data_IF_583358819489
#
_entry.id   IF_583358819489
#
_cell.length_a   1.000
_cell.length_b   1.000
_cell.length_c   1.000
_cell.angle_alpha   90.00
_cell.angle_beta   90.00
_cell.angle_gamma   90.00
#
_symmetry.space_group_name_H-M   'P 1'
#
loop_
_entity.id
_entity.type
_entity.pdbx_description
1 polymer ?
#
# COMPACT_ATOMS: atom_id res chain seq x y z
N UNK A 1 15.01 11.76 5.61
CA UNK A 1 14.68 12.56 4.78
C UNK A 1 13.38 11.59 3.69
N UNK A 2 12.71 10.87 4.47
CA UNK A 2 11.75 9.77 3.56
C UNK A 2 10.40 10.42 4.39
N UNK A 3 10.39 10.95 5.47
CA UNK A 3 8.74 10.91 6.22
C UNK A 3 8.24 11.55 5.55
N UNK A 4 6.59 11.42 5.80
CA UNK A 4 5.31 12.40 4.90
C UNK A 4 5.16 13.57 5.58
N UNK A 5 5.21 15.11 4.92
CA UNK A 5 4.73 15.71 5.55
C UNK A 5 4.05 16.63 6.23
N UNK A 6 2.31 15.54 5.88
CA UNK A 6 1.81 15.71 6.89
C UNK A 6 1.90 15.50 8.66
N UNK A 7 2.81 14.23 8.37
CA UNK A 7 3.47 13.48 9.98
C UNK A 7 4.50 14.68 10.51
N UNK A 8 5.31 15.23 9.47
CA UNK A 8 6.27 16.55 9.90
C UNK A 8 5.48 17.07 10.60
N UNK A 9 4.34 17.97 9.52
CA UNK A 9 3.78 19.32 10.42
C UNK A 9 3.28 18.85 11.45
N UNK A 10 2.22 17.79 11.38
CA UNK A 10 1.66 17.53 12.32
C UNK A 10 2.56 17.35 13.99
N UNK A 11 3.22 16.56 14.34
CA UNK A 11 4.58 16.37 15.12
C UNK A 11 5.34 17.69 15.54
N UNK A 12 5.23 18.48 14.80
CA UNK A 12 5.53 20.22 15.02
C UNK A 12 4.39 20.99 15.72
N UNK A 13 3.28 20.52 15.08
CA UNK A 13 2.39 20.94 15.92
C UNK A 13 1.57 20.41 16.96
N UNK A 14 1.83 19.29 17.36
CA UNK A 14 1.54 19.02 18.24
C UNK A 14 2.83 19.24 19.88
N UNK A 15 4.09 20.35 19.37
CA UNK A 15 4.64 20.99 20.35
C UNK A 15 6.25 20.57 20.26
N UNK A 16 6.45 19.61 19.29
CA UNK A 16 8.08 18.59 19.19
C UNK A 16 9.21 19.57 18.39
N UNK A 17 9.79 19.70 18.70
CA UNK A 17 11.40 19.54 18.17
C UNK A 17 11.85 18.78 17.31
N UNK A 18 11.71 18.78 15.98
CA UNK A 18 11.47 17.85 15.19
C UNK A 18 12.56 18.27 14.05
N UNK A 19 13.83 17.11 14.23
CA UNK A 19 15.10 16.77 13.41
C UNK A 19 15.03 16.03 12.63
N UNK A 20 15.34 16.12 10.83
CA UNK A 20 15.00 15.40 10.17
C UNK A 20 16.66 14.52 10.00
N UNK A 21 17.04 13.64 10.04
CA UNK A 21 18.38 12.86 10.10
C UNK A 21 17.81 11.98 8.93
N UNK A 22 19.14 11.33 8.57
CA UNK A 22 19.38 9.70 8.00
C UNK A 22 18.14 10.17 6.86
N UNK A 23 17.71 8.69 6.35
CA UNK A 23 16.80 8.53 5.27
C UNK A 23 15.78 7.32 5.84
N UNK A 24 16.27 6.39 6.67
CA UNK A 24 15.68 4.95 6.54
C UNK A 24 15.35 5.45 8.36
N UNK A 25 14.28 5.00 9.16
CA UNK A 25 13.69 4.65 10.39
C UNK A 25 14.50 4.36 11.34
N UNK A 26 15.96 3.11 10.61
CA UNK A 26 17.33 3.13 11.47
C UNK A 26 17.97 3.70 11.60
N UNK A 27 18.21 4.87 10.33
CA UNK A 27 19.26 6.05 10.34
C UNK A 27 18.88 6.80 11.64
N UNK A 28 17.47 7.05 12.24
CA UNK A 28 16.79 8.34 12.76
C UNK A 28 16.69 7.78 13.98
N UNK A 29 16.59 6.11 14.23
CA UNK A 29 16.91 5.51 15.47
C UNK A 29 18.87 5.72 15.91
N UNK A 30 19.20 5.21 14.92
CA UNK A 30 20.78 5.84 15.50
C UNK A 30 21.11 6.94 16.35
N UNK A 31 20.52 7.96 14.88
CA UNK A 31 20.54 9.39 15.95
C UNK A 31 19.69 9.97 16.68
N UNK A 32 19.09 9.23 17.31
CA UNK A 32 17.60 9.67 18.38
C UNK A 32 18.51 8.81 19.67
N UNK A 33 19.46 7.58 19.19
CA UNK A 33 20.61 6.99 20.16
C UNK A 33 21.71 7.70 20.87
N UNK A 34 22.20 8.48 19.50
CA UNK A 34 23.33 9.68 19.86
C UNK A 34 23.02 10.24 20.34
N UNK A 35 21.90 11.26 20.47
CA UNK A 35 21.47 12.22 20.81
C UNK A 35 20.59 12.46 22.61
N UNK A 36 20.15 10.91 22.79
CA UNK A 36 19.62 10.76 23.92
C UNK A 36 21.21 10.39 25.03
N UNK A 37 22.16 9.63 24.39
CA UNK A 37 23.64 9.38 25.14
C UNK A 37 24.23 11.00 25.42
N UNK A 38 24.10 11.91 24.18
CA UNK A 38 24.96 13.10 24.75
C UNK A 38 24.03 14.61 25.62
N UNK A 39 22.48 13.75 25.31
CA UNK A 39 22.14 15.01 26.16
C UNK A 39 21.40 14.68 27.68
N UNK A 40 21.31 12.98 27.70
CA UNK A 40 20.91 12.56 28.92
C UNK A 40 19.01 12.04 28.56
N UNK A 41 19.21 12.41 27.24
CA UNK A 41 17.43 12.22 27.16
C UNK A 41 16.92 11.30 27.29
N UNK A 42 16.05 10.57 27.23
CA UNK A 42 15.25 9.37 27.49
C UNK A 42 14.64 9.16 26.53
N UNK A 43 14.97 8.12 25.92
CA UNK A 43 14.86 7.18 24.46
C UNK A 43 13.13 6.80 24.41
N UNK A 44 12.05 7.15 23.47
CA UNK A 44 11.32 6.28 23.63
C UNK A 44 11.22 5.50 22.19
N UNK A 45 11.21 4.34 22.59
CA UNK A 45 11.57 3.57 21.08
C UNK A 45 10.22 3.56 20.57
N UNK A 46 9.92 3.69 18.75
CA UNK A 46 8.84 3.31 18.50
C UNK A 46 8.32 1.86 18.55
N UNK A 47 8.98 0.74 18.73
CA UNK A 47 8.44 -0.57 19.33
C UNK A 47 8.97 -1.87 19.91
N UNK A 48 10.53 -1.14 20.04
CA UNK A 48 11.21 -2.72 20.64
C UNK A 48 11.26 -2.06 21.92
N UNK A 49 10.34 -1.85 22.53
CA UNK A 49 10.33 -1.44 24.23
C UNK A 49 9.28 -2.01 24.62
N UNK A 50 9.44 -3.03 26.30
CA UNK A 50 8.35 -3.66 27.04
C UNK A 50 7.05 -3.05 27.16
N UNK A 51 7.25 -1.52 27.59
CA UNK A 51 5.94 -0.36 27.75
C UNK A 51 5.02 -0.64 26.34
N UNK A 52 5.93 -0.36 25.32
CA UNK A 52 4.99 0.26 24.11
C UNK A 52 4.31 -0.81 23.58
N UNK A 53 4.91 -2.48 23.76
CA UNK A 53 4.11 -3.44 23.53
C UNK A 53 3.46 -3.98 24.12
N UNK A 54 2.97 -3.52 25.39
CA UNK A 54 2.11 -3.45 26.54
C UNK A 54 1.02 -2.52 25.86
N UNK A 55 1.84 -1.52 25.70
CA UNK A 55 0.20 -0.58 24.98
C UNK A 55 -0.51 -1.08 23.88
N UNK A 56 0.53 -1.64 22.98
CA UNK A 56 -0.18 -1.79 22.10
C UNK A 56 -1.29 -3.05 22.05
N UNK A 57 -0.91 -4.09 22.96
CA UNK A 57 -1.70 -5.21 23.36
C UNK A 57 -2.75 -4.85 23.69
N UNK A 58 -3.15 -3.89 24.03
CA UNK A 58 -4.96 -3.41 24.72
C UNK A 58 -5.36 -3.40 23.73
N UNK A 59 -5.07 -3.12 22.20
CA UNK A 59 -6.09 -2.95 20.79
C UNK A 59 -6.33 -4.97 20.78
N UNK A 60 -5.09 -5.59 21.75
CA UNK A 60 -5.95 -7.30 21.41
C UNK A 60 -7.15 -7.63 22.50
N UNK A 61 -6.93 -6.59 23.80
CA UNK A 61 -8.30 -6.37 24.63
C UNK A 61 -9.49 -5.78 23.83
N UNK A 62 -9.37 -5.37 23.48
CA UNK A 62 -10.69 -4.43 22.95
C UNK A 62 -11.34 -5.62 21.53
N UNK A 63 -10.56 -6.05 20.86
CA UNK A 63 -10.96 -6.89 19.72
C UNK A 63 -11.68 -8.22 20.48
N UNK A 64 -11.07 -8.69 21.81
CA UNK A 64 -12.02 -10.06 22.31
C UNK A 64 -13.00 -9.45 23.30
N UNK A 65 -13.07 -8.12 23.59
CA UNK A 65 -14.45 -7.46 24.12
C UNK A 65 -15.18 -7.18 23.17
N UNK A 66 -15.41 -6.63 22.02
CA UNK A 66 -15.81 -6.02 20.93
C UNK A 66 -16.58 -7.70 19.93
N UNK A 67 -15.45 -8.44 19.84
CA UNK A 67 -15.66 -9.46 18.84
C UNK A 67 -15.27 -10.67 19.36
N UNK A 68 -15.75 -11.33 20.38
CA UNK A 68 -15.69 -12.33 21.17
C UNK A 68 -15.51 -13.97 20.42
N UNK A 69 -16.59 -13.54 19.13
CA UNK A 69 -16.19 -14.81 18.21
C UNK A 69 -15.22 -14.19 17.41
N UNK A 70 -14.59 -13.50 17.27
CA UNK A 70 -13.17 -13.63 16.23
C UNK A 70 -12.54 -15.28 15.94
N UNK A 71 -11.86 -15.14 14.83
CA UNK A 71 -11.27 -16.56 14.40
C UNK A 71 -10.18 -16.40 14.18
N UNK A 72 -10.08 -15.14 13.31
CA UNK A 72 -8.53 -14.40 12.73
C UNK A 72 -8.23 -13.15 13.11
N UNK A 73 -7.20 -12.83 13.55
CA UNK A 73 -6.83 -11.50 13.60
C UNK A 73 -5.76 -11.08 12.53
N UNK A 74 -5.81 -10.05 12.11
CA UNK A 74 -4.64 -9.49 10.78
C UNK A 74 -4.00 -8.29 10.87
N UNK A 75 -2.91 -8.10 11.05
CA UNK A 75 -2.36 -7.00 11.06
C UNK A 75 -1.01 -6.45 10.36
N UNK A 76 -1.16 -5.41 10.05
CA UNK A 76 0.18 -5.18 9.46
C UNK A 76 1.69 -4.72 10.60
N UNK A 77 2.52 -4.92 9.93
CA UNK A 77 3.66 -5.28 10.65
C UNK A 77 4.81 -4.60 10.24
N UNK A 78 5.51 -3.62 10.76
CA UNK A 78 6.77 -3.35 10.36
C UNK A 78 8.43 -3.49 11.71
N UNK A 79 8.36 -3.41 12.50
CA UNK A 79 9.46 -3.27 13.70
C UNK A 79 8.93 -4.02 14.81
N UNK A 80 7.05 -4.81 14.58
CA UNK A 80 6.85 -6.03 15.32
C UNK A 80 6.09 -5.51 16.70
N UNK A 81 6.22 -4.97 16.85
CA UNK A 81 5.71 -4.05 18.42
C UNK A 81 3.70 -4.31 18.49
N UNK A 82 3.50 -3.57 17.41
CA UNK A 82 1.65 -4.01 17.43
C UNK A 82 1.31 -5.26 17.29
N UNK A 83 1.90 -6.25 16.25
CA UNK A 83 1.51 -7.77 16.06
C UNK A 83 2.49 -8.35 17.25
N UNK A 84 3.25 -8.16 17.99
CA UNK A 84 3.65 -9.02 19.14
C UNK A 84 2.69 -8.36 20.18
N UNK A 85 2.56 -7.49 20.96
CA UNK A 85 1.13 -6.97 21.44
C UNK A 85 0.22 -7.99 21.54
N UNK A 86 -0.38 -7.75 20.40
CA UNK A 86 -1.89 -8.15 20.24
C UNK A 86 -2.15 -9.78 20.29
N UNK A 87 -0.61 -10.14 19.44
CA UNK A 87 -0.47 -11.53 19.85
C UNK A 87 -0.51 -11.87 21.35
N UNK A 88 0.55 -11.33 22.18
CA UNK A 88 0.77 -11.80 23.46
C UNK A 88 -0.76 -12.13 23.91
N UNK A 89 -1.41 -10.91 24.37
CA UNK A 89 -2.74 -10.96 24.36
C UNK A 89 -3.49 -11.82 24.18
N UNK A 90 -4.10 -11.87 22.96
CA UNK A 90 -4.80 -13.04 21.67
C UNK A 90 -4.40 -14.50 22.25
N UNK A 91 -3.16 -14.55 22.41
CA UNK A 91 -2.77 -16.12 22.45
C UNK A 91 -3.09 -16.46 24.22
N UNK A 92 -2.84 -15.48 25.41
CA UNK A 92 -2.94 -15.71 26.62
C UNK A 92 -4.59 -15.91 27.02
N UNK A 93 -5.43 -15.82 25.98
CA UNK A 93 -6.91 -15.52 26.52
C UNK A 93 -7.53 -16.32 25.70
N UNK A 94 -7.18 -16.61 24.55
CA UNK A 94 -7.92 -17.11 23.45
C UNK A 94 -7.13 -17.77 22.00
N UNK A 95 -6.24 -18.67 23.11
CA UNK A 95 -5.15 -19.19 22.11
C UNK A 95 -5.24 -20.05 20.84
N UNK A 96 -6.90 -20.33 20.58
CA UNK A 96 -7.24 -21.00 19.47
C UNK A 96 -7.51 -19.64 18.35
N UNK A 97 -7.48 -18.49 18.37
CA UNK A 97 -8.00 -17.27 17.74
C UNK A 97 -6.34 -17.23 16.72
N UNK A 98 -6.79 -17.25 15.51
CA UNK A 98 -5.26 -17.20 14.57
C UNK A 98 -4.75 -15.67 14.38
N UNK A 99 -3.49 -15.16 14.81
CA UNK A 99 -2.95 -13.93 14.77
C UNK A 99 -2.18 -14.13 13.13
N UNK A 100 -2.15 -13.32 12.67
CA UNK A 100 -1.55 -13.14 10.99
C UNK A 100 -1.17 -11.61 10.86
N UNK A 101 0.42 -11.54 11.25
CA UNK A 101 1.28 -10.70 10.89
C UNK A 101 1.15 -10.11 9.23
N UNK A 102 0.99 -8.77 8.65
CA UNK A 102 1.66 -8.69 7.23
C UNK A 102 2.78 -7.49 7.16
N UNK A 103 3.53 -8.07 5.72
CA UNK A 103 4.08 -7.31 5.56
C UNK A 103 3.95 -6.56 4.10
N UNK A 104 4.77 -5.50 3.53
CA UNK A 104 5.26 -5.20 2.46
C UNK A 104 6.38 -6.39 1.80
N UNK A 105 6.13 -6.88 0.89
CA UNK A 105 7.43 -7.25 0.35
C UNK A 105 8.27 -6.75 0.38
N UNK A 106 8.67 -5.43 -0.59
CA UNK A 106 10.12 -5.04 -0.34
C UNK A 106 10.53 -4.39 1.23
N UNK A 107 9.99 -4.51 2.29
CA UNK A 107 10.40 -4.48 3.66
C UNK A 107 9.81 -5.71 4.66
N UNK A 108 10.13 -6.85 3.85
CA UNK A 108 9.73 -8.05 5.16
C UNK A 108 10.99 -8.34 6.13
N UNK A 109 11.50 -7.55 6.69
CA UNK A 109 12.79 -7.91 7.50
C UNK A 109 12.55 -8.91 8.90
N UNK A 110 10.88 -8.82 9.26
CA UNK A 110 10.51 -9.28 10.28
C UNK A 110 10.00 -10.75 10.20
N UNK A 111 9.33 -11.07 8.91
CA UNK A 111 9.39 -12.78 8.09
C UNK A 111 10.68 -13.11 7.85
N UNK A 112 11.92 -12.50 7.77
CA UNK A 112 13.06 -13.34 7.16
C UNK A 112 13.82 -13.36 8.89
N UNK A 113 13.92 -12.63 9.70
CA UNK A 113 14.40 -12.84 11.38
C UNK A 113 13.49 -13.68 11.61
N UNK A 114 12.26 -14.06 12.31
CA UNK A 114 11.66 -14.77 12.05
C UNK A 114 12.06 -16.42 12.01
N UNK A 115 11.92 -16.24 10.74
CA UNK A 115 12.53 -17.65 10.49
C UNK A 115 13.77 -18.00 10.15
N UNK A 116 14.86 -17.03 10.99
CA UNK A 116 16.58 -17.08 10.95
C UNK A 116 16.51 -17.51 12.47
N UNK A 117 15.40 -17.34 13.47
CA UNK A 117 15.39 -17.33 14.69
C UNK A 117 16.18 -16.37 15.29
N UNK A 118 16.81 -14.96 14.62
CA UNK A 118 17.21 -14.12 14.78
C UNK A 118 17.25 -12.84 14.15
N UNK A 119 17.42 -11.98 14.63
CA UNK A 119 17.40 -10.43 13.93
C UNK A 119 18.30 -10.44 12.67
N UNK A 120 17.66 -10.66 11.50
CA UNK A 120 18.01 -10.01 10.42
C UNK A 120 18.11 -8.59 9.32
N UNK A 121 19.05 -7.69 9.24
CA UNK A 121 18.48 -6.84 8.44
C UNK A 121 18.67 -6.75 7.11
N UNK A 122 17.53 -6.01 6.41
CA UNK A 122 17.37 -5.43 5.09
C UNK A 122 18.80 -4.31 4.35
N UNK A 123 19.44 -4.82 3.41
CA UNK A 123 20.17 -4.13 2.68
C UNK A 123 19.67 -2.70 2.11
N UNK A 124 18.17 -2.97 1.93
CA UNK A 124 17.22 -2.40 1.50
C UNK A 124 15.86 -2.32 1.27
N UNK A 125 15.09 -1.29 1.54
CA UNK A 125 13.86 -0.98 2.28
C UNK A 125 13.31 -0.30 1.00
N UNK A 126 11.96 -0.67 0.43
CA UNK A 126 11.44 0.28 -0.47
C UNK A 126 9.95 0.09 -0.91
N UNK A 127 8.91 0.73 0.09
CA UNK A 127 7.56 0.48 0.04
C UNK A 127 6.59 1.51 0.20
N UNK A 128 5.45 1.85 -0.61
CA UNK A 128 4.27 3.00 0.35
C UNK A 128 4.16 2.50 1.15
N UNK A 129 4.20 1.97 2.14
CA UNK A 129 3.55 1.78 3.06
C UNK A 129 4.67 2.19 4.31
N UNK A 130 5.15 3.34 4.57
CA UNK A 130 6.07 3.85 5.18
C UNK A 130 6.45 3.61 6.60
N UNK A 131 4.78 3.38 7.56
CA UNK A 131 4.50 2.94 8.68
C UNK A 131 5.13 1.66 9.35
N UNK A 132 5.00 0.56 7.72
CA UNK A 132 5.88 -0.88 8.34
C UNK A 132 6.99 -0.87 7.04
N UNK A 133 7.40 0.09 6.75
CA UNK A 133 9.25 0.51 6.15
C UNK A 133 10.37 0.19 6.92
N UNK A 134 10.62 -1.29 7.85
CA UNK A 134 11.32 -1.13 8.71
C UNK A 134 12.49 -2.26 8.42
N UNK A 135 13.91 -2.17 8.33
CA UNK A 135 14.86 -2.44 7.93
C UNK A 135 15.82 -3.42 8.78
N UNK A 136 15.36 -3.22 9.94
CA UNK A 136 16.01 -3.79 11.13
C UNK A 136 15.27 -4.16 12.07
N UNK A 137 14.08 -4.99 12.56
CA UNK A 137 13.12 -5.15 13.32
C UNK A 137 13.65 -5.24 14.73
N UNK A 138 12.92 -5.65 15.80
CA UNK A 138 13.10 -5.22 16.80
C UNK A 138 13.86 -6.86 17.75
N UNK A 139 14.71 -6.17 18.82
CA UNK A 139 15.24 -7.31 19.32
C UNK A 139 14.34 -8.19 20.47
N UNK A 140 13.50 -7.40 20.79
CA UNK A 140 12.39 -8.18 21.67
C UNK A 140 11.46 -8.55 20.93
N UNK A 141 10.76 -7.70 19.95
CA UNK A 141 9.57 -7.81 18.88
C UNK A 141 10.02 -9.71 18.25
N UNK A 142 10.65 -9.20 17.16
CA UNK A 142 11.02 -10.70 17.02
C UNK A 142 11.03 -12.14 17.91
N UNK A 143 11.47 -12.62 18.74
CA UNK A 143 11.28 -13.25 19.61
C UNK A 143 9.33 -14.02 19.97
N UNK A 144 8.91 -12.72 20.09
CA UNK A 144 7.52 -12.20 20.87
C UNK A 144 6.35 -12.60 19.72
N UNK A 145 6.87 -12.41 18.21
CA UNK A 145 6.49 -12.42 16.81
C UNK A 145 6.50 -14.07 16.82
N UNK A 146 7.62 -14.50 16.91
CA UNK A 146 8.28 -15.76 16.37
C UNK A 146 6.92 -17.02 17.22
N UNK A 147 6.51 -16.48 18.78
CA UNK A 147 6.14 -17.11 19.69
C UNK A 147 4.37 -16.91 19.53
N UNK A 148 4.14 -15.61 19.23
CA UNK A 148 2.66 -15.23 19.51
C UNK A 148 1.89 -14.90 18.16
N UNK A 149 2.93 -15.01 16.98
CA UNK A 149 1.52 -15.01 15.76
C UNK A 149 1.86 -16.28 14.40
N UNK A 150 0.84 -16.52 14.23
CA UNK A 150 0.89 -17.80 13.58
C UNK A 150 1.34 -17.98 12.51
N UNK A 151 1.28 -16.65 11.79
CA UNK A 151 1.72 -16.43 10.30
C UNK A 151 2.14 -15.31 10.17
N UNK A 152 3.07 -15.23 9.30
CA UNK A 152 3.25 -13.91 8.53
C UNK A 152 3.11 -13.90 7.13
N UNK A 153 2.45 -12.90 6.60
CA UNK A 153 2.29 -12.80 5.13
C UNK A 153 2.93 -11.85 4.27
N UNK A 154 2.85 -11.53 3.07
CA UNK A 154 3.87 -10.49 2.52
C UNK A 154 2.95 -10.23 1.58
N UNK A 155 2.83 -9.22 1.13
CA UNK A 155 1.58 -8.51 -0.20
C UNK A 155 2.46 -7.49 -1.06
N UNK A 156 2.00 -7.07 -2.35
CA UNK A 156 2.83 -6.43 -2.98
C UNK A 156 2.19 -4.81 -3.03
N UNK A 157 3.03 -3.86 -3.39
CA UNK A 157 2.40 -2.57 -3.42
C UNK A 157 1.30 -2.35 -4.45
N UNK A 158 0.91 -2.82 -5.54
CA UNK A 158 -0.87 -3.20 -6.01
C UNK A 158 -1.58 -3.81 -5.07
N UNK A 159 -1.34 -4.74 -4.62
CA UNK A 159 -2.16 -5.12 -3.26
C UNK A 159 -2.67 -4.09 -2.25
N UNK A 160 -1.47 -3.81 -1.96
CA UNK A 160 -1.33 -2.42 -0.64
C UNK A 160 -2.66 -1.25 -1.14
N UNK A 161 -1.87 -0.91 -2.44
CA UNK A 161 -3.10 0.27 -3.29
C UNK A 161 -4.17 0.17 -3.49
N UNK A 162 -4.78 -1.37 -3.84
CA UNK A 162 -5.75 -1.91 -3.79
C UNK A 162 -6.67 -1.43 -2.32
N UNK A 163 -6.32 -2.56 -1.48
CA UNK A 163 -6.47 -2.21 -0.33
C UNK A 163 -7.08 -0.85 0.54
N UNK A 164 -6.36 0.07 -0.10
CA UNK A 164 -6.43 1.81 0.14
C UNK A 164 -7.99 1.78 -0.29
N UNK A 165 -7.90 1.43 -1.89
CA UNK A 165 -8.93 2.15 -2.57
C UNK A 165 -10.37 0.95 -2.21
N UNK A 166 -10.00 0.08 -1.83
CA UNK A 166 -11.34 -1.05 -0.88
C UNK A 166 -11.68 -0.50 0.32
N UNK A 167 -10.43 0.31 1.13
CA UNK A 167 -11.61 0.98 2.38
C UNK A 167 -12.12 2.27 2.30
N UNK A 168 -11.68 2.79 1.19
CA UNK A 168 -12.34 4.10 0.60
C UNK A 168 -13.67 4.04 0.26
N UNK A 169 -13.83 3.26 -0.86
CA UNK A 169 -15.09 2.93 -1.56
C UNK A 169 -15.77 2.18 -0.25
N UNK A 170 -15.75 0.65 0.34
CA UNK A 170 -16.64 0.10 1.28
C UNK A 170 -16.67 0.50 2.45
N UNK A 171 -15.90 1.00 3.20
CA UNK A 171 -15.72 1.61 4.27
C UNK A 171 -16.01 2.75 4.78
N UNK A 172 -15.67 3.87 3.52
CA UNK A 172 -15.56 4.95 3.63
C UNK A 172 -14.81 5.41 4.18
N UNK A 173 -13.83 4.49 4.84
CA UNK A 173 -12.16 5.02 5.57
C UNK A 173 -11.25 5.48 4.88
N UNK A 174 -10.47 6.82 5.41
CA UNK A 174 -8.74 6.80 4.57
C UNK A 174 -7.92 6.25 5.67
N UNK A 175 -7.57 5.36 4.97
CA UNK A 175 -6.86 4.13 5.78
C UNK A 175 -5.50 4.36 5.07
N UNK A 176 -3.82 4.80 5.38
CA UNK A 176 -2.91 4.83 5.05
C UNK A 176 -1.92 3.13 4.50
N UNK A 177 -1.08 3.54 3.69
CA UNK A 177 -1.16 1.91 2.65
C UNK A 177 -0.29 0.71 3.88
N UNK A 178 0.39 1.29 4.62
CA UNK A 178 0.82 0.55 6.49
C UNK A 178 -0.50 -0.17 7.19
N UNK A 179 -1.63 0.75 7.07
CA UNK A 179 -2.53 0.22 7.82
C UNK A 179 -3.86 -0.40 7.05
N UNK A 180 -3.77 -0.48 5.55
CA UNK A 180 -4.53 -1.43 4.69
C UNK A 180 -3.63 -2.51 4.67
N UNK A 181 -2.06 -3.10 5.19
CA UNK A 181 -1.78 -4.04 4.66
C UNK A 181 -2.55 -5.56 4.94
N UNK A 182 -3.36 -5.77 6.58
CA UNK A 182 -4.16 -6.63 6.59
C UNK A 182 -5.31 -7.11 5.93
N UNK A 183 -5.83 -5.67 5.17
CA UNK A 183 -6.89 -6.36 4.46
C UNK A 183 -6.27 -6.77 3.09
N UNK A 184 -5.05 -5.76 2.07
CA UNK A 184 -4.54 -6.57 1.46
C UNK A 184 -4.39 -7.90 1.30
N UNK A 185 -3.62 -8.16 2.29
CA UNK A 185 -3.49 -10.27 2.40
C UNK A 185 -4.99 -10.90 2.53
N UNK A 186 -6.04 -10.33 2.69
CA UNK A 186 -7.42 -10.74 2.45
C UNK A 186 -8.20 -10.69 1.30
N UNK A 187 -7.74 -9.96 0.67
CA UNK A 187 -7.68 -9.67 -0.75
C UNK A 187 -7.07 -10.52 -2.01
N UNK A 188 -6.07 -10.66 -1.74
CA UNK A 188 -5.11 -11.80 -1.89
C UNK A 188 -5.65 -13.23 -2.00
N UNK A 189 -6.06 -13.38 -1.18
CA UNK A 189 -6.53 -14.52 -0.23
C UNK A 189 -7.91 -14.55 0.23
N UNK A 190 -8.66 -14.46 -0.27
CA UNK A 190 -10.11 -14.46 0.50
C UNK A 190 -10.67 -15.93 1.51
N UNK A 191 -10.06 -16.81 0.91
CA UNK A 191 -10.28 -18.32 1.85
C UNK A 191 -8.88 -18.63 2.34
N UNK A 192 -8.47 -17.98 2.52
CA UNK A 192 -7.41 -18.40 3.55
C UNK A 192 -7.33 -18.22 5.22
N UNK A 193 -8.33 -17.08 5.56
CA UNK A 193 -8.47 -16.61 6.88
C UNK A 193 -10.06 -17.10 7.26
N UNK A 194 -10.17 -18.21 8.80
CA UNK A 194 -11.18 -18.54 8.99
C UNK A 194 -12.36 -17.48 9.77
N UNK A 195 -13.11 -17.04 9.02
CA UNK A 195 -14.10 -15.97 9.46
C UNK A 195 -14.73 -16.55 11.22
N UNK A 196 -15.58 -15.29 11.83
CA UNK A 196 -14.95 -13.64 11.78
C UNK A 196 -13.35 -13.36 11.78
N UNK A 197 -13.19 -12.67 10.76
CA UNK A 197 -12.01 -12.14 10.60
C UNK A 197 -12.29 -10.66 11.19
N UNK A 198 -11.08 -10.59 11.63
CA UNK A 198 -10.84 -8.64 12.25
C UNK A 198 -9.13 -8.30 11.39
N UNK A 199 -9.78 -7.27 10.99
CA UNK A 199 -8.56 -6.55 10.18
C UNK A 199 -8.33 -5.14 11.09
N UNK A 200 -6.94 -5.14 11.53
CA UNK A 200 -6.32 -4.09 12.36
C UNK A 200 -6.02 -2.86 10.90
N UNK A 201 -6.81 -1.48 10.76
CA UNK A 201 -6.26 -0.53 10.46
C UNK A 201 -5.72 0.22 10.75
N UNK A 202 -4.48 0.32 11.39
CA UNK A 202 -3.12 0.70 11.95
C UNK A 202 -3.44 2.22 12.04
N UNK A 203 -3.99 3.39 11.12
CA UNK A 203 -3.42 4.55 10.96
C UNK A 203 -4.02 4.75 9.25
N UNK A 204 -3.90 6.37 9.52
CA UNK A 204 -5.33 6.84 8.42
C UNK A 204 -3.90 8.49 7.37
N UNK A 205 -2.48 8.46 8.06
CA UNK A 205 -1.92 9.70 8.19
C UNK A 205 -1.32 9.25 6.59
N UNK A 206 -1.96 9.54 5.70
CA UNK A 206 -1.39 9.47 3.87
C UNK A 206 -1.32 10.96 3.49
N UNK A 207 -0.40 11.48 2.88
CA UNK A 207 -0.05 12.11 2.25
C UNK A 207 -0.92 12.36 1.17
N UNK A 208 -1.55 13.00 0.64
CA UNK A 208 -2.86 13.86 0.07
C UNK A 208 -2.15 13.77 -1.44
N UNK A 209 -0.52 13.69 -1.71
CA UNK A 209 -0.21 13.56 -3.48
C UNK A 209 -0.32 11.69 -3.32
N UNK A 210 0.29 11.02 -2.44
CA UNK A 210 0.67 9.58 -2.51
C UNK A 210 -0.75 9.34 -2.90
N UNK A 211 -2.01 9.29 -1.83
CA UNK A 211 -3.23 9.14 -2.06
C UNK A 211 -3.70 9.37 -3.15
N UNK A 212 -3.53 10.42 -3.83
CA UNK A 212 -4.03 10.71 -5.59
C UNK A 212 -3.02 9.57 -6.18
N UNK A 213 -2.11 9.50 -6.01
CA UNK A 213 -1.25 8.47 -6.76
C UNK A 213 -1.85 6.93 -6.69
N UNK A 214 -2.26 6.77 -5.39
CA UNK A 214 -2.55 5.53 -5.01
C UNK A 214 -4.15 4.97 -5.68
N UNK A 215 -5.10 6.36 -5.68
CA UNK A 215 -6.20 5.88 -6.35
C UNK A 215 -6.60 5.93 -7.49
N UNK A 216 -5.34 6.83 -8.58
CA UNK A 216 -5.13 6.26 -10.08
C UNK A 216 -4.84 5.07 -9.82
N UNK A 217 -3.36 4.37 -9.34
CA UNK A 217 -3.28 3.39 -9.90
C UNK A 217 -4.34 2.14 -9.85
N UNK A 218 -4.80 2.58 -8.18
CA UNK A 218 -6.02 1.10 -8.16
C UNK A 218 -7.07 1.59 -9.03
N UNK A 219 -7.29 2.21 -9.41
CA UNK A 219 -8.54 2.58 -10.24
C UNK A 219 -8.11 2.04 -12.27
N UNK A 220 -6.80 2.25 -12.26
CA UNK A 220 -6.39 1.48 -13.48
C UNK A 220 -6.01 -0.14 -13.10
N UNK A 221 -5.79 -0.67 -11.77
CA UNK A 221 -5.64 -2.19 -12.02
C UNK A 221 -7.21 -2.45 -11.66
N UNK A 222 -8.07 -1.83 -11.22
CA UNK A 222 -9.50 -2.21 -11.64
C UNK A 222 -10.07 -2.08 -12.81
N UNK A 223 -9.51 -1.71 -13.47
CA UNK A 223 -9.79 -1.23 -15.32
C UNK A 223 -10.87 -0.18 -15.29
N UNK A 224 -10.56 0.74 -14.63
CA UNK A 224 -11.71 1.85 -14.68
C UNK A 224 -10.74 3.43 -15.41
N UNK A 225 -9.11 3.01 -15.70
CA UNK A 225 -8.90 3.87 -16.50
C UNK A 225 -7.79 3.44 -17.50
N UNK A 226 -7.50 3.30 -18.24
CA UNK A 226 -7.23 2.68 -19.48
C UNK A 226 -6.52 3.42 -20.14
N UNK A 227 -5.25 2.86 -20.80
CA UNK A 227 -4.52 3.98 -21.59
C UNK A 227 -3.82 3.08 -22.41
N UNK A 228 -4.04 3.82 -23.52
CA UNK A 228 -3.12 2.59 -24.97
C UNK A 228 -2.91 4.35 -25.98
N UNK A 229 -2.08 3.67 -26.79
CA UNK A 229 -1.46 4.49 -27.95
C UNK A 229 -2.55 3.53 -29.26
N UNK A 230 -2.75 4.63 -29.98
CA UNK A 230 -3.28 4.41 -31.74
C UNK A 230 -2.59 4.94 -32.51
N UNK A 231 -2.04 4.92 -33.26
CA UNK A 231 -1.59 5.08 -34.84
C UNK A 231 -2.86 5.43 -35.86
N UNK A 232 -2.42 6.69 -35.88
CA UNK A 232 -3.85 7.52 -36.72
C UNK A 232 -3.33 7.85 -38.61
N UNK A 233 -3.96 8.00 -39.46
CA UNK A 233 -3.47 8.66 -40.78
C UNK A 233 -3.27 10.62 -40.10
N UNK A 234 -2.30 10.83 -40.68
CA UNK A 234 -2.33 12.50 -40.58
C UNK A 234 -3.16 13.68 -40.91
N UNK A 235 -4.01 13.24 -41.72
CA UNK A 235 -5.39 14.07 -42.21
C UNK A 235 -6.80 14.87 -41.04
N UNK A 236 -7.13 15.44 -41.66
CA UNK A 236 -8.41 16.22 -41.06
C UNK A 236 -9.45 14.95 -41.22
N UNK A 237 -9.92 15.72 -39.69
CA UNK A 237 -11.13 14.42 -38.94
C UNK A 237 -10.59 12.84 -38.62
N UNK A 238 -9.58 12.85 -38.97
CA UNK A 238 -9.01 11.32 -37.84
C UNK A 238 -9.10 10.97 -36.74
N UNK A 239 -9.05 11.99 -35.62
CA UNK A 239 -8.76 11.78 -34.46
C UNK A 239 -10.03 12.19 -33.85
N UNK A 240 -10.61 13.20 -34.89
CA UNK A 240 -12.65 13.27 -34.60
C UNK A 240 -13.01 11.78 -34.49
N UNK A 241 -12.81 10.64 -35.23
CA UNK A 241 -13.62 9.76 -35.58
C UNK A 241 -13.19 8.80 -34.76
N UNK A 242 -11.72 9.03 -33.96
CA UNK A 242 -11.51 8.33 -32.51
C UNK A 242 -12.14 8.38 -31.34
N UNK A 243 -12.27 9.62 -31.07
CA UNK A 243 -13.03 10.47 -30.15
C UNK A 243 -14.45 10.07 -30.24
N UNK A 244 -15.02 10.17 -31.49
CA UNK A 244 -16.23 9.76 -31.43
C UNK A 244 -16.69 8.48 -30.90
N UNK A 245 -16.03 7.41 -31.77
CA UNK A 245 -15.78 6.21 -31.29
C UNK A 245 -15.65 6.15 -29.78
N UNK A 246 -14.72 6.64 -29.44
CA UNK A 246 -14.30 6.26 -27.54
C UNK A 246 -15.81 7.02 -26.90
N UNK A 247 -16.43 7.67 -27.38
CA UNK A 247 -17.65 8.53 -27.27
C UNK A 247 -19.06 7.80 -27.23
N UNK A 248 -19.29 6.22 -28.02
CA UNK A 248 -20.13 5.82 -29.00
C UNK A 248 -20.08 4.55 -28.03
N UNK A 249 -18.65 4.41 -27.30
CA UNK A 249 -18.55 2.97 -26.33
C UNK A 249 -18.67 3.61 -24.67
N UNK A 250 -18.98 5.07 -24.36
CA UNK A 250 -19.48 5.58 -23.43
C UNK A 250 -17.66 5.72 -22.38
N UNK A 251 -16.75 5.83 -23.38
CA UNK A 251 -15.61 5.70 -22.84
C UNK A 251 -14.99 7.14 -22.53
N UNK A 252 -15.02 7.98 -21.35
CA UNK A 252 -14.60 9.29 -21.58
C UNK A 252 -13.37 9.87 -21.36
N UNK A 253 -13.01 10.60 -21.95
CA UNK A 253 -11.72 10.95 -22.49
C UNK A 253 -11.05 12.30 -21.42
N UNK A 254 -10.02 11.40 -20.82
CA UNK A 254 -9.43 12.05 -19.83
C UNK A 254 -8.52 12.87 -20.06
N UNK A 255 -7.56 12.73 -21.00
CA UNK A 255 -6.14 13.01 -21.87
C UNK A 255 -5.89 12.42 -23.19
N UNK A 256 -5.51 13.30 -23.71
CA UNK A 256 -5.15 13.31 -25.50
C UNK A 256 -3.83 13.84 -25.55
N UNK A 257 -2.98 13.08 -25.52
CA UNK A 257 -1.26 13.49 -26.48
C UNK A 257 -1.24 12.84 -27.94
N UNK A 258 -0.58 14.22 -28.60
CA UNK A 258 -0.56 13.58 -30.31
C UNK A 258 0.67 14.05 -30.88
N UNK A 259 0.91 12.38 -30.88
CA UNK A 259 2.56 13.12 -31.27
C UNK A 259 3.11 13.08 -33.04
N UNK A 260 3.20 13.67 -33.70
CA UNK A 260 4.42 13.51 -35.21
C UNK A 260 5.59 12.93 -35.25
N UNK A 261 6.46 13.23 -34.26
CA UNK A 261 8.08 13.07 -33.99
C UNK A 261 8.40 12.02 -33.75
N UNK A 262 7.95 11.12 -33.16
CA UNK A 262 8.32 9.87 -33.31
C UNK A 262 9.26 9.26 -34.11
N UNK A 263 10.13 8.53 -34.12
CA UNK A 263 11.29 8.27 -35.19
C UNK A 263 10.71 7.04 -35.51
N UNK A 264 9.69 5.96 -35.06
CA UNK A 264 9.10 5.09 -35.92
C UNK A 264 7.51 5.27 -36.97
N UNK A 265 7.11 6.42 -36.84
CA UNK A 265 5.79 7.05 -37.52
C UNK A 265 6.28 7.49 -39.36
N UNK A 266 5.66 7.11 -39.74
CA UNK A 266 5.53 7.38 -41.06
C UNK A 266 5.30 9.10 -41.40
N UNK A 267 5.68 9.71 -42.43
CA UNK A 267 5.42 11.08 -42.86
C UNK A 267 3.95 11.57 -42.70
N UNK A 268 2.81 10.46 -43.00
CA UNK A 268 2.21 10.63 -43.03
C UNK A 268 0.86 9.92 -41.67
N UNK A 269 1.84 9.64 -40.28
CA UNK A 269 1.71 9.27 -39.72
C UNK A 269 1.65 10.05 -38.45
N UNK A 270 0.62 9.45 -37.38
CA UNK A 270 0.30 10.15 -36.34
C UNK A 270 0.01 9.38 -34.88
N UNK A 271 0.76 9.31 -34.28
CA UNK A 271 0.40 8.83 -32.65
C UNK A 271 -0.15 9.54 -31.70
N UNK A 272 -1.46 8.56 -31.22
CA UNK A 272 -2.67 9.85 -30.10
C UNK A 272 -2.25 8.54 -28.76
N UNK A 273 -1.37 8.72 -27.74
CA UNK A 273 -1.69 8.38 -26.49
C UNK A 273 -2.66 9.02 -25.85
N UNK A 274 -3.57 8.35 -25.50
CA UNK A 274 -5.20 8.28 -24.67
C UNK A 274 -5.26 7.70 -23.61
N UNK A 275 -5.59 8.86 -22.40
CA UNK A 275 -5.95 8.25 -20.70
C UNK A 275 -7.97 7.74 -20.97
N UNK A 276 -8.20 7.06 -20.94
CA UNK A 276 -9.80 7.33 -20.79
C UNK A 276 -10.27 6.58 -19.20
N UNK A 277 -11.37 6.83 -18.99
CA UNK A 277 -12.04 6.40 -18.01
C UNK A 277 -13.21 5.32 -18.35
N UNK A 278 -13.42 4.40 -17.69
CA UNK A 278 -14.13 2.82 -17.76
C UNK A 278 -15.19 2.55 -16.63
N UNK A 279 -15.68 1.34 -16.68
CA UNK A 279 -16.75 1.24 -15.31
C UNK A 279 -15.83 0.35 -15.04
N UNK A 280 -14.72 -0.62 -15.53
CA UNK A 280 -14.52 -1.98 -14.96
C UNK A 280 -13.98 -2.48 -16.05
N UNK A 281 -13.36 -3.36 -15.67
CA UNK A 281 -12.50 -4.50 -16.44
C UNK A 281 -13.47 -5.38 -17.75
N UNK A 282 -14.79 -5.00 -17.72
CA UNK A 282 -15.37 -5.62 -18.73
C UNK A 282 -15.82 -4.63 -19.53
N UNK A 283 -15.84 -3.29 -19.42
CA UNK A 283 -16.12 -2.22 -20.57
C UNK A 283 -14.78 -2.13 -20.56
N UNK A 284 -13.57 -1.49 -20.03
CA UNK A 284 -12.68 -1.61 -20.68
C UNK A 284 -12.22 -2.51 -21.79
N UNK A 285 -12.33 -3.74 -21.65
CA UNK A 285 -12.24 -5.18 -22.84
C UNK A 285 -13.10 -4.58 -23.88
N UNK A 286 -14.89 -4.22 -23.84
CA UNK A 286 -15.49 -3.86 -24.67
C UNK A 286 -15.16 -2.86 -25.61
N UNK A 287 -14.46 -1.61 -24.94
CA UNK A 287 -14.00 -0.15 -25.45
C UNK A 287 -12.39 -0.72 -26.79
N UNK A 288 -11.78 -1.67 -26.03
CA UNK A 288 -10.74 -1.84 -26.67
C UNK A 288 -11.62 -2.92 -27.95
N UNK A 289 -12.06 -3.98 -27.69
CA UNK A 289 -12.66 -4.66 -28.81
C UNK A 289 -13.19 -3.79 -29.85
N UNK A 290 -13.79 -2.87 -29.69
CA UNK A 290 -14.89 -1.57 -30.40
C UNK A 290 -13.85 -0.85 -31.13
N UNK A 291 -12.54 -0.68 -30.68
CA UNK A 291 -11.08 0.11 -31.67
C UNK A 291 -10.65 -0.73 -32.61
N UNK A 292 -10.39 -1.87 -31.56
CA UNK A 292 -10.17 -2.95 -32.65
C UNK A 292 -10.67 -3.56 -34.06
N UNK A 293 -11.88 -3.61 -33.48
CA UNK A 293 -13.23 -3.91 -34.91
C UNK A 293 -13.41 -2.53 -36.23
N UNK A 294 -12.90 -1.62 -35.57
CA UNK A 294 -13.04 -0.37 -36.13
C UNK A 294 -11.41 0.06 -37.42
N UNK A 295 -10.20 -1.10 -37.21
CA UNK A 295 -9.38 -0.78 -37.41
C UNK A 295 -8.48 0.40 -36.35
N UNK A 296 -8.98 0.46 -35.41
CA UNK A 296 -7.75 0.98 -34.52
C UNK A 296 -7.03 0.21 -33.59
N UNK A 297 -5.87 -0.08 -33.99
CA UNK A 297 -4.95 -1.50 -33.13
C UNK A 297 -4.49 -0.38 -32.00
N UNK A 298 -4.82 -0.73 -30.72
CA UNK A 298 -4.36 0.39 -29.31
C UNK A 298 -3.44 -0.93 -29.17
N UNK A 299 -1.79 -0.32 -29.18
CA UNK A 299 -0.71 -0.88 -28.26
C UNK A 299 -0.58 -0.50 -27.54
N UNK A 300 -0.04 -0.91 -26.34
CA UNK A 300 0.35 -1.05 -24.75
C UNK A 300 -0.63 -0.71 -24.00
N UNK A 301 -1.90 -1.41 -24.75
CA UNK A 301 -3.00 -1.35 -23.69
C UNK A 301 -2.53 -1.43 -22.37
N UNK A 302 -3.08 -1.35 -21.17
CA UNK A 302 -2.60 -1.63 -19.84
C UNK A 302 -2.90 -0.55 -18.92
N UNK A 303 -3.57 -0.77 -17.67
CA UNK A 303 -3.28 0.10 -16.82
C UNK A 303 -2.87 1.89 -17.28
N UNK A 304 -3.56 2.81 -17.07
CA UNK A 304 -2.64 4.45 -17.12
C UNK A 304 -1.23 4.11 -16.26
N UNK A 305 -0.51 4.40 -17.00
CA UNK A 305 0.94 4.18 -16.57
C UNK A 305 1.04 5.93 -16.20
N UNK A 306 1.79 6.30 -15.03
CA UNK A 306 1.37 7.60 -14.03
C UNK A 306 2.27 8.04 -15.23
#
# INVERSE_FOLDING_TARGET
RGASLPKIAATRGYGADVRLVGTTVDDALAAAEEFARDTGAVLIHPFDHPDIVCGQATIGLEILEQCPQVRTVVVGAGGGGLAAGIGVVIKALRPEVRVVAVQAEKAAALARSVRAGSVVQLSEVATIADGIAVGHPGRLTVPMVSRYVDEIRTVSEESLAHAVLAFLERAKLVVEPAGAAGLAAMLDDPGAFPPPVVVVASGGNVDPILLVRILRHGLAAAGRYLSFEVTLPDRPGALAGLLRTLADAEANVLDVVHERTRASLAIDEVEVALQVETRGPEHSREVLATLTSLGYLPDGAGPAAS
#
